data_IF_902388899852
#
_entry.id   IF_902388899852
#
_cell.length_a   1.000
_cell.length_b   1.000
_cell.length_c   1.000
_cell.angle_alpha   90.00
_cell.angle_beta   90.00
_cell.angle_gamma   90.00
#
_symmetry.space_group_name_H-M   'P 1'
#
loop_
_entity.id
_entity.type
_entity.pdbx_description
1 polymer ?
#
# COMPACT_ATOMS: atom_id res chain seq x y z
N UNK A 1 -20.53 13.24 -11.37
CA UNK A 1 -19.66 12.26 -10.57
C UNK A 1 -18.37 12.73 -10.34
N UNK A 2 -17.86 13.60 -9.70
CA UNK A 2 -16.22 13.76 -8.84
C UNK A 2 -15.67 12.51 -8.65
N UNK A 3 -15.19 11.83 -9.14
CA UNK A 3 -14.42 10.76 -7.98
C UNK A 3 -13.05 11.16 -7.34
N UNK A 4 -12.74 11.21 -6.14
CA UNK A 4 -11.63 11.45 -5.43
C UNK A 4 -10.19 10.96 -6.22
N UNK A 5 -10.24 9.74 -5.84
CA UNK A 5 -9.40 8.97 -7.15
C UNK A 5 -10.08 7.86 -8.37
N UNK A 6 -9.47 8.04 -9.01
CA UNK A 6 -10.03 6.77 -10.38
C UNK A 6 -9.70 5.52 -10.21
N UNK A 7 -8.28 5.19 -10.07
CA UNK A 7 -7.73 3.67 -9.58
C UNK A 7 -7.04 3.50 -8.49
N UNK A 8 -6.96 2.15 -8.05
CA UNK A 8 -6.09 1.68 -7.09
C UNK A 8 -5.13 1.72 -7.97
N UNK A 9 -3.61 1.31 -6.56
CA UNK A 9 -2.40 1.10 -7.60
C UNK A 9 -1.77 0.00 -7.90
N UNK A 10 -1.00 -0.13 -8.70
CA UNK A 10 -0.70 -1.65 -8.73
C UNK A 10 -0.12 -2.76 -7.86
N UNK A 11 0.50 -2.40 -7.04
CA UNK A 11 0.22 -2.72 -5.57
C UNK A 11 -1.01 -3.08 -5.24
N UNK A 12 -2.05 -2.05 -4.79
CA UNK A 12 -3.54 -2.71 -4.00
C UNK A 12 -4.21 -3.70 -5.21
N UNK A 13 -4.08 -3.63 -6.79
CA UNK A 13 -4.97 -4.78 -7.67
C UNK A 13 -4.43 -6.16 -7.23
N UNK A 14 -2.86 -6.19 -7.48
CA UNK A 14 -2.16 -7.63 -7.12
C UNK A 14 -2.27 -7.80 -5.50
N UNK A 15 -2.59 -6.93 -4.44
CA UNK A 15 -3.23 -7.72 -3.16
C UNK A 15 -4.46 -8.12 -3.16
N UNK A 16 -5.39 -7.39 -4.06
CA UNK A 16 -6.50 -8.03 -3.95
C UNK A 16 -6.92 -9.53 -5.02
N UNK A 17 -5.64 -9.35 -5.93
CA UNK A 17 -5.86 -10.69 -6.60
C UNK A 17 -5.00 -11.88 -6.16
N UNK A 18 -4.27 -11.40 -4.75
CA UNK A 18 -3.83 -12.37 -3.89
C UNK A 18 -4.72 -13.06 -2.88
N UNK A 19 -5.41 -12.32 -2.29
CA UNK A 19 -6.44 -12.36 -1.10
C UNK A 19 -7.64 -13.28 -2.33
N UNK A 20 -7.79 -13.50 -3.29
CA UNK A 20 -8.87 -14.30 -4.25
C UNK A 20 -8.33 -15.48 -4.31
N UNK A 21 -6.96 -15.51 -4.43
CA UNK A 21 -6.31 -16.63 -5.31
C UNK A 21 -5.27 -17.82 -4.39
N UNK A 22 -4.89 -17.04 -3.04
CA UNK A 22 -3.63 -17.36 -2.11
C UNK A 22 -4.52 -17.94 -1.30
N UNK A 23 -4.08 -18.84 -0.23
CA UNK A 23 -4.47 -19.31 1.28
C UNK A 23 -3.70 -18.59 2.32
N UNK A 24 -3.01 -17.71 1.89
CA UNK A 24 -2.00 -17.08 2.74
C UNK A 24 -1.38 -15.55 1.89
N UNK A 25 -1.76 -14.69 3.19
CA UNK A 25 -0.80 -13.52 2.17
C UNK A 25 -0.30 -12.86 3.02
N UNK A 26 0.86 -12.38 2.82
CA UNK A 26 2.12 -11.89 3.72
C UNK A 26 2.10 -10.28 2.57
N UNK A 27 2.20 -9.22 2.81
CA UNK A 27 2.12 -7.91 1.77
C UNK A 27 4.00 -7.01 2.56
N UNK A 28 4.58 -7.10 1.45
CA UNK A 28 5.51 -6.42 2.57
C UNK A 28 6.08 -5.24 1.13
N UNK A 29 6.84 -4.20 1.92
CA UNK A 29 6.84 -2.78 0.87
C UNK A 29 5.89 -2.06 0.62
N UNK A 30 4.07 -2.53 1.26
CA UNK A 30 3.10 -2.00 0.52
C UNK A 30 2.68 -0.37 2.21
N UNK A 31 2.74 0.32 1.22
CA UNK A 31 2.10 1.75 2.33
C UNK A 31 3.39 2.90 1.85
N UNK A 32 3.05 3.73 2.43
CA UNK A 32 4.12 5.09 2.43
C UNK A 32 4.09 5.60 3.67
N UNK A 33 5.84 5.87 3.85
CA UNK A 33 6.50 6.49 5.63
C UNK A 33 7.24 7.43 5.28
N UNK A 34 7.77 8.61 5.29
CA UNK A 34 8.49 9.37 5.30
C UNK A 34 9.76 9.86 5.82
N UNK A 35 9.98 8.54 6.62
CA UNK A 35 10.88 8.08 7.07
C UNK A 35 11.89 7.37 6.16
N UNK A 36 11.10 6.68 5.09
CA UNK A 36 11.93 6.32 3.89
C UNK A 36 11.92 6.66 2.80
N UNK A 37 12.79 6.39 1.79
CA UNK A 37 12.83 6.79 -0.21
C UNK A 37 11.48 5.90 -0.53
N UNK A 38 11.03 6.88 -1.47
CA UNK A 38 9.66 6.63 -2.35
C UNK A 38 10.04 4.91 -2.58
N UNK A 39 10.86 4.91 -3.18
CA UNK A 39 11.35 3.08 -3.64
C UNK A 39 12.50 2.36 -3.30
N UNK A 40 12.06 1.28 -2.79
CA UNK A 40 13.49 0.30 -2.06
C UNK A 40 14.91 0.87 -2.54
N UNK A 41 14.82 0.58 -3.99
CA UNK A 41 15.65 0.53 -4.54
C UNK A 41 16.31 2.08 -5.22
N UNK A 42 15.86 3.50 -4.51
CA UNK A 42 16.49 4.48 -4.42
C UNK A 42 17.96 4.70 -3.86
N UNK A 43 19.00 4.74 -4.73
CA UNK A 43 20.66 5.45 -4.28
C UNK A 43 20.72 6.33 -3.33
N UNK A 44 19.37 7.44 -3.29
CA UNK A 44 19.25 8.95 -2.74
C UNK A 44 17.48 9.06 -2.25
N UNK A 45 18.15 9.38 -0.90
CA UNK A 45 16.56 9.86 -0.73
C UNK A 45 15.43 10.65 -1.11
N UNK A 46 14.83 10.15 -1.81
CA UNK A 46 13.53 10.38 -3.12
C UNK A 46 12.00 10.60 -1.79
N UNK A 47 11.46 11.55 -1.58
CA UNK A 47 10.42 11.94 -1.06
C UNK A 47 9.16 11.52 -1.94
N UNK A 48 8.31 10.71 -1.17
CA UNK A 48 7.30 10.53 -2.39
C UNK A 48 6.06 11.41 -2.42
N UNK A 49 5.42 11.55 -4.02
CA UNK A 49 4.75 12.58 -4.66
C UNK A 49 3.97 11.90 -5.35
N UNK A 50 2.93 11.57 -4.18
CA UNK A 50 1.93 10.53 -4.95
C UNK A 50 1.01 11.28 -6.08
N UNK A 51 0.91 11.25 -7.44
CA UNK A 51 0.74 11.92 -8.84
C UNK A 51 -1.37 12.37 -8.06
N UNK A 52 -1.31 13.51 -8.16
CA UNK A 52 -3.04 14.19 -7.08
C UNK A 52 -3.91 13.22 -8.61
N UNK A 53 -4.71 12.52 -8.01
CA UNK A 53 -6.31 12.07 -8.21
C UNK A 53 -6.06 10.65 -8.92
N UNK A 54 -4.89 10.20 -9.07
CA UNK A 54 -4.49 9.13 -9.86
C UNK A 54 -4.86 8.06 -8.59
N UNK A 55 -4.27 7.83 -8.09
CA UNK A 55 -4.40 6.81 -6.84
C UNK A 55 -4.78 7.28 -5.35
N UNK A 56 -5.66 6.63 -4.15
CA UNK A 56 -5.87 6.89 -2.81
C UNK A 56 -5.20 6.14 -1.68
N UNK A 57 -3.98 7.09 -1.75
CA UNK A 57 -2.90 6.04 -1.03
C UNK A 57 -3.31 5.76 0.37
N UNK A 58 -3.91 7.06 1.16
CA UNK A 58 -4.36 6.63 2.40
C UNK A 58 -5.51 5.71 2.82
N UNK A 59 -6.45 5.90 1.81
CA UNK A 59 -7.27 4.05 1.56
C UNK A 59 -7.00 3.47 1.58
N UNK A 60 -5.94 3.02 0.36
CA UNK A 60 -4.70 2.13 0.55
C UNK A 60 -4.38 1.37 2.05
N UNK A 61 -3.72 2.42 2.57
CA UNK A 61 -2.51 1.84 3.92
C UNK A 61 -3.88 1.63 4.50
N UNK A 62 -5.29 2.65 4.98
CA UNK A 62 -6.17 2.27 5.61
C UNK A 62 -6.73 0.37 5.54
N UNK A 63 -7.03 0.25 4.27
CA UNK A 63 -7.46 -1.52 4.20
C UNK A 63 -5.99 -2.14 4.62
N UNK A 64 -5.28 -1.88 4.14
CA UNK A 64 -3.78 -3.24 5.15
C UNK A 64 -3.93 -2.88 6.27
N UNK A 65 -4.11 -2.01 6.81
CA UNK A 65 -4.04 -1.63 8.49
C UNK A 65 -5.37 -2.76 9.24
N UNK A 66 -6.46 -2.41 8.66
CA UNK A 66 -7.68 -2.87 9.01
C UNK A 66 -7.43 -4.83 8.21
N UNK A 67 -6.96 -5.34 7.75
CA UNK A 67 -6.54 -6.57 7.34
C UNK A 67 -5.99 -7.49 7.80
N UNK A 68 -4.52 -6.42 8.48
CA UNK A 68 -3.73 -7.28 8.89
C UNK A 68 -4.18 -7.30 10.54
N UNK A 69 -4.80 -6.26 11.17
CA UNK A 69 -5.79 -6.40 12.50
C UNK A 69 -7.00 -7.48 12.57
N UNK A 70 -7.36 -8.02 11.58
CA UNK A 70 -8.02 -9.06 11.24
C UNK A 70 -7.83 -9.96 11.02
N UNK A 71 -6.47 -10.28 10.87
CA UNK A 71 -5.71 -11.21 10.52
C UNK A 71 -5.76 -11.98 9.35
N UNK A 72 -6.18 -11.30 8.43
CA UNK A 72 -6.58 -11.93 6.62
C UNK A 72 -5.31 -11.83 6.15
N UNK A 73 -4.85 -10.95 6.48
CA UNK A 73 -2.87 -10.48 5.88
C UNK A 73 -2.02 -10.48 7.06
N UNK A 74 -0.84 -11.11 6.60
CA UNK A 74 0.20 -10.19 7.58
C UNK A 74 0.52 -8.97 6.60
N UNK A 75 0.62 -7.97 7.26
CA UNK A 75 1.25 -7.03 6.89
C UNK A 75 2.56 -6.33 7.55
N UNK A 76 3.50 -6.35 6.77
CA UNK A 76 5.09 -6.78 7.24
C UNK A 76 5.39 -4.86 7.28
N UNK A 77 5.74 -4.42 8.90
CA UNK A 77 6.00 -2.64 8.28
C UNK A 77 7.45 -3.02 9.49
N UNK A 78 8.23 -2.54 8.83
CA UNK A 78 9.49 -1.92 9.40
C UNK A 78 9.19 -1.21 10.89
N UNK A 79 8.75 -0.28 10.88
CA UNK A 79 8.26 0.64 12.07
C UNK A 79 6.74 0.30 12.09
N UNK A 80 6.22 0.58 13.64
CA UNK A 80 4.82 1.08 13.38
C UNK A 80 4.95 2.90 12.83
N UNK A 81 3.45 2.84 12.18
CA UNK A 81 2.90 4.15 11.20
C UNK A 81 2.17 4.86 12.26
#
# INVERSE_FOLDING_TARGET
MRVHSFRPTTGAIMTMIALHTCDKLSLYGMGYNNKYSSHYYDKKYTDFHPPVRSHDHTREIKLWDSLDKESIVYWYRRDDF
#
